data_IF_693236148418
#
_entry.id   IF_693236148418
#
_cell.length_a   1.000
_cell.length_b   1.000
_cell.length_c   1.000
_cell.angle_alpha   90.00
_cell.angle_beta   90.00
_cell.angle_gamma   90.00
#
_symmetry.space_group_name_H-M   'P 1'
#
loop_
_entity.id
_entity.type
_entity.pdbx_description
1 polymer ?
#
# COMPACT_ATOMS: atom_id res chain seq x y z
N UNK A 1 -3.91 -8.91 -4.79
CA UNK A 1 -4.66 -8.04 -5.68
C UNK A 1 -3.03 -7.62 -6.17
N UNK A 2 -2.25 -7.39 -7.35
CA UNK A 2 -1.29 -6.26 -7.46
C UNK A 2 -1.37 -4.81 -7.38
N UNK A 3 -0.79 -3.95 -6.62
CA UNK A 3 -1.58 -2.66 -6.50
C UNK A 3 -0.64 -1.99 -7.19
N UNK A 4 -1.73 -0.39 -7.50
CA UNK A 4 -0.72 0.36 -8.33
C UNK A 4 -0.43 1.41 -6.86
N UNK A 5 0.53 2.10 -6.69
CA UNK A 5 0.91 3.05 -6.19
C UNK A 5 0.26 4.14 -6.42
N UNK A 6 -0.59 4.78 -5.85
CA UNK A 6 -0.61 6.27 -5.73
C UNK A 6 0.21 7.58 -5.53
N UNK A 7 0.10 8.55 -6.56
CA UNK A 7 0.89 9.59 -6.69
C UNK A 7 0.82 9.82 -5.32
N UNK A 8 2.30 10.42 -4.94
CA UNK A 8 2.31 10.95 -3.92
C UNK A 8 1.72 12.62 -3.93
N UNK A 9 1.65 13.11 -5.48
CA UNK A 9 0.77 14.06 -5.05
C UNK A 9 -0.37 14.80 -4.03
N UNK A 10 -1.24 13.57 -4.25
CA UNK A 10 -2.67 13.83 -3.67
C UNK A 10 -2.62 12.70 -2.47
N UNK A 11 -1.57 11.91 -2.13
CA UNK A 11 -1.98 11.16 -0.76
C UNK A 11 -0.03 10.67 -0.45
N UNK A 12 -0.08 11.36 0.55
CA UNK A 12 1.67 11.12 1.40
C UNK A 12 1.82 10.80 2.58
N UNK A 13 2.55 10.10 3.19
CA UNK A 13 3.02 9.64 4.60
C UNK A 13 4.66 10.41 4.31
N UNK A 14 4.50 11.84 5.51
CA UNK A 14 6.10 12.46 5.52
C UNK A 14 5.93 11.82 6.80
N UNK A 15 7.74 11.46 6.93
CA UNK A 15 8.15 11.10 8.59
C UNK A 15 9.15 12.09 8.24
N UNK A 16 9.36 12.53 9.72
CA UNK A 16 10.69 13.10 9.98
C UNK A 16 11.33 12.83 11.21
N UNK A 17 12.87 12.61 10.90
CA UNK A 17 13.65 11.66 11.64
C UNK A 17 14.71 12.52 12.23
N UNK A 18 14.40 12.63 13.96
CA UNK A 18 15.93 13.12 14.39
C UNK A 18 16.80 12.40 14.49
N UNK A 19 18.09 11.91 14.54
CA UNK A 19 19.06 11.94 15.38
C UNK A 19 19.13 12.51 16.89
N UNK A 20 19.02 12.52 18.12
CA UNK A 20 19.19 13.35 18.77
C UNK A 20 19.39 12.79 19.99
N UNK A 21 20.21 13.09 20.87
CA UNK A 21 20.48 12.38 22.17
C UNK A 21 19.20 13.62 23.23
N UNK A 22 17.96 13.11 23.75
CA UNK A 22 17.24 13.33 24.26
C UNK A 22 16.08 14.88 24.40
N UNK A 23 14.93 14.78 23.89
CA UNK A 23 14.01 15.98 24.95
C UNK A 23 12.48 15.17 23.82
N UNK A 24 11.49 14.85 24.97
CA UNK A 24 9.90 15.27 25.23
C UNK A 24 9.34 14.43 24.95
N UNK A 25 8.47 13.75 25.37
CA UNK A 25 7.33 12.87 25.40
C UNK A 25 7.30 11.95 23.91
N UNK A 26 8.02 11.21 24.23
CA UNK A 26 8.60 9.95 23.31
C UNK A 26 7.81 8.39 23.71
N UNK A 27 6.69 8.05 22.90
CA UNK A 27 5.75 7.07 22.98
C UNK A 27 6.85 5.83 22.20
N UNK A 28 7.45 4.82 23.85
CA UNK A 28 8.43 4.03 23.24
C UNK A 28 7.63 3.02 22.26
N UNK A 29 8.39 2.87 21.15
CA UNK A 29 7.86 1.91 19.97
C UNK A 29 7.87 0.29 20.27
N UNK A 30 7.11 -0.25 21.57
CA UNK A 30 7.70 -1.42 21.79
C UNK A 30 7.19 -2.53 21.23
N UNK A 31 6.08 -2.32 20.38
CA UNK A 31 5.12 -2.68 19.53
C UNK A 31 6.18 -3.73 17.76
N UNK A 32 6.14 -4.90 18.00
CA UNK A 32 7.10 -6.54 17.86
C UNK A 32 7.28 -5.92 16.39
N UNK A 33 5.80 -5.40 15.68
CA UNK A 33 6.22 -5.05 14.36
C UNK A 33 7.67 -3.67 14.00
N UNK A 34 7.28 -2.49 15.05
CA UNK A 34 8.61 -1.91 14.60
C UNK A 34 9.59 -2.36 15.26
N UNK A 35 10.06 -2.95 16.41
CA UNK A 35 10.74 -3.82 16.45
C UNK A 35 11.81 -4.43 15.86
N UNK A 36 10.80 -5.30 14.97
CA UNK A 36 11.38 -6.21 13.64
C UNK A 36 12.47 -5.34 12.31
N UNK A 37 11.49 -4.28 12.06
CA UNK A 37 12.28 -3.26 10.89
C UNK A 37 13.40 -2.79 11.47
N UNK A 38 13.30 -2.22 12.84
CA UNK A 38 14.50 -1.41 13.12
C UNK A 38 15.79 -2.41 13.80
N UNK A 39 15.49 -3.70 13.91
CA UNK A 39 16.39 -4.98 14.14
C UNK A 39 16.98 -5.30 12.61
N UNK A 40 16.64 -5.38 11.98
CA UNK A 40 16.57 -5.83 10.37
C UNK A 40 17.48 -4.24 10.02
N UNK A 41 17.05 -3.38 10.01
CA UNK A 41 17.74 -2.01 9.58
C UNK A 41 18.64 -1.94 10.02
N UNK A 42 18.65 -1.92 11.54
CA UNK A 42 20.25 -2.01 12.17
C UNK A 42 21.28 -2.68 11.61
N UNK A 43 21.29 -3.64 11.57
CA UNK A 43 21.71 -4.65 11.36
C UNK A 43 22.45 -4.51 9.67
N UNK A 44 22.40 -4.25 8.78
CA UNK A 44 22.75 -3.51 7.39
C UNK A 44 22.92 -2.18 7.80
N UNK A 45 23.07 -1.41 8.63
CA UNK A 45 23.59 0.14 8.80
C UNK A 45 25.13 0.08 8.61
N UNK A 46 25.55 1.17 7.83
CA UNK A 46 26.85 1.51 7.57
C UNK A 46 27.45 2.38 8.36
N UNK A 47 28.34 2.98 8.43
CA UNK A 47 29.22 4.10 8.45
C UNK A 47 28.84 5.24 7.91
N UNK A 48 28.05 6.70 8.95
CA UNK A 48 27.73 7.74 8.43
C UNK A 48 28.66 8.77 8.56
N UNK A 49 28.95 9.67 8.06
CA UNK A 49 29.96 10.66 7.90
C UNK A 49 29.04 11.95 7.24
N UNK A 50 29.41 13.26 7.95
CA UNK A 50 29.19 13.82 7.71
C UNK A 50 29.44 15.23 8.30
N UNK A 51 30.95 15.66 7.46
CA UNK A 51 31.84 16.76 7.60
C UNK A 51 31.62 18.03 7.90
N UNK A 52 30.30 18.30 7.30
CA UNK A 52 29.40 19.35 7.91
C UNK A 52 29.17 20.01 8.94
N UNK A 53 28.49 19.11 9.65
CA UNK A 53 28.21 18.98 11.12
C UNK A 53 29.45 18.30 12.12
N UNK A 54 30.46 17.77 11.52
CA UNK A 54 31.08 17.00 12.98
C UNK A 54 30.92 15.72 13.13
N UNK A 55 30.07 15.17 11.98
CA UNK A 55 29.13 13.91 12.84
C UNK A 55 29.69 12.50 12.35
N UNK A 56 30.20 11.52 12.44
CA UNK A 56 30.63 10.32 12.79
C UNK A 56 29.78 9.24 13.35
N UNK A 57 29.53 8.31 12.81
CA UNK A 57 28.65 7.51 13.24
C UNK A 57 29.19 5.83 12.23
N UNK A 58 30.21 5.07 13.97
CA UNK A 58 30.24 3.69 13.20
C UNK A 58 29.21 3.18 13.07
N UNK A 59 29.54 1.89 12.19
CA UNK A 59 28.99 0.86 12.59
C UNK A 59 28.47 0.12 13.85
N UNK A 60 29.25 0.11 14.47
CA UNK A 60 29.10 -0.10 16.22
C UNK A 60 28.31 0.41 16.44
N UNK A 61 27.90 1.82 16.86
CA UNK A 61 27.31 2.86 16.97
C UNK A 61 25.95 2.74 17.47
N UNK A 62 25.46 2.21 15.64
CA UNK A 62 23.79 1.70 15.58
C UNK A 62 23.13 1.10 16.22
N UNK A 63 24.26 0.17 17.27
CA UNK A 63 23.47 -1.17 18.22
C UNK A 63 23.15 0.17 19.51
N UNK A 64 23.74 1.32 19.77
CA UNK A 64 23.77 1.79 21.33
C UNK A 64 22.82 3.12 20.94
N UNK A 65 22.71 3.37 20.04
CA UNK A 65 21.95 4.68 19.35
C UNK A 65 20.71 4.77 19.00
N UNK A 66 20.11 5.30 19.61
CA UNK A 66 18.67 5.42 19.95
C UNK A 66 17.84 6.86 18.81
N UNK A 67 17.00 6.00 18.64
CA UNK A 67 16.27 7.14 17.46
C UNK A 67 15.03 7.59 17.68
N UNK A 68 14.73 8.99 17.21
CA UNK A 68 13.22 9.49 17.67
C UNK A 68 12.79 9.24 16.09
N UNK A 69 11.23 9.36 16.35
CA UNK A 69 10.94 8.92 14.73
C UNK A 69 9.49 10.18 14.90
N UNK A 70 9.22 10.59 14.32
CA UNK A 70 8.02 11.53 14.09
C UNK A 70 7.15 11.42 12.71
N UNK A 71 5.89 10.83 13.06
CA UNK A 71 5.41 10.31 11.44
C UNK A 71 3.97 11.07 11.62
N UNK A 72 4.01 11.77 10.50
CA UNK A 72 2.63 12.59 9.57
C UNK A 72 2.23 11.80 8.41
N UNK A 73 0.61 11.69 8.02
CA UNK A 73 0.09 11.67 7.08
C UNK A 73 -1.57 12.70 6.72
N UNK A 74 -1.10 12.59 5.68
CA UNK A 74 -1.88 13.77 5.18
C UNK A 74 -3.48 13.35 4.83
N UNK A 75 -3.76 12.02 4.69
CA UNK A 75 -4.95 11.99 4.55
C UNK A 75 -5.64 11.03 6.15
N UNK A 76 -7.39 11.33 5.89
CA UNK A 76 -8.14 11.16 6.53
C UNK A 76 -7.97 9.76 7.33
N UNK A 77 -7.25 9.68 8.83
CA UNK A 77 -7.15 8.62 9.72
C UNK A 77 -8.47 7.41 9.28
N UNK A 78 -9.52 7.61 9.46
CA UNK A 78 -10.61 6.67 8.99
C UNK A 78 -11.59 6.57 7.91
N UNK A 79 -10.47 7.23 6.77
CA UNK A 79 -10.67 6.73 5.61
C UNK A 79 -10.81 5.73 4.96
N UNK A 80 -10.06 5.07 5.69
CA UNK A 80 -9.58 3.30 5.75
C UNK A 80 -8.61 2.87 4.74
N UNK A 81 -7.65 3.94 3.84
CA UNK A 81 -6.75 4.33 3.23
C UNK A 81 -5.25 3.34 4.31
N UNK A 82 -4.79 2.74 3.51
CA UNK A 82 -3.93 1.81 4.11
C UNK A 82 -2.41 2.48 4.92
N UNK A 83 -2.61 3.48 5.68
CA UNK A 83 -2.04 4.06 6.74
C UNK A 83 -0.53 3.47 7.42
N UNK A 84 -0.91 1.86 7.55
CA UNK A 84 0.11 1.07 8.14
C UNK A 84 1.39 1.12 6.66
N UNK A 85 0.51 0.95 5.55
CA UNK A 85 1.30 0.28 4.38
C UNK A 85 2.35 1.48 4.26
N UNK A 86 1.92 3.14 4.34
CA UNK A 86 2.56 3.68 3.76
C UNK A 86 3.37 4.25 4.99
N UNK A 87 3.32 4.30 6.07
CA UNK A 87 3.70 4.31 7.63
C UNK A 87 4.98 3.48 7.58
N UNK A 88 5.17 2.11 7.41
CA UNK A 88 6.11 1.50 7.13
C UNK A 88 7.37 0.93 6.10
N UNK A 89 6.50 2.06 5.05
CA UNK A 89 7.32 2.09 4.15
C UNK A 89 8.14 3.31 3.80
N UNK A 90 7.87 4.29 4.64
CA UNK A 90 7.70 5.52 4.69
C UNK A 90 9.52 4.98 5.97
N UNK A 91 9.03 4.70 7.17
CA UNK A 91 9.99 4.12 8.08
C UNK A 91 11.18 3.71 7.31
N UNK A 92 10.95 2.47 6.85
CA UNK A 92 12.18 1.56 6.79
C UNK A 92 12.83 2.18 5.80
N UNK A 93 12.32 3.05 4.49
CA UNK A 93 13.06 3.90 3.47
C UNK A 93 13.87 5.17 3.96
N UNK A 94 13.34 5.75 5.21
CA UNK A 94 13.95 6.80 5.58
C UNK A 94 15.14 6.45 6.70
N UNK A 95 14.91 5.25 7.29
CA UNK A 95 15.52 4.19 8.41
C UNK A 95 17.20 4.22 7.68
N UNK A 96 16.31 3.51 6.33
CA UNK A 96 17.94 3.18 5.44
C UNK A 96 19.21 4.59 4.95
N UNK A 97 17.89 5.31 4.61
CA UNK A 97 18.98 6.58 3.86
C UNK A 97 19.54 7.05 5.60
N UNK A 98 18.76 7.32 6.70
CA UNK A 98 19.51 7.77 7.58
C UNK A 98 20.87 7.17 8.53
N UNK A 99 20.63 5.86 8.20
CA UNK A 99 21.66 4.43 8.44
C UNK A 99 22.36 3.83 7.04
N UNK A 100 22.49 4.91 6.26
CA UNK A 100 23.37 4.65 4.87
C UNK A 100 23.69 3.38 4.61
N UNK A 101 22.34 2.43 4.38
CA UNK A 101 22.66 1.25 4.15
C UNK A 101 21.93 1.00 2.50
N UNK A 102 23.22 0.14 2.46
CA UNK A 102 23.41 0.27 0.75
C UNK A 102 22.51 -1.04 0.08
N UNK A 103 21.39 -1.25 0.32
CA UNK A 103 20.02 -2.12 -0.11
C UNK A 103 19.52 -1.30 -1.33
N UNK A 104 19.14 -2.50 -2.27
CA UNK A 104 18.39 -2.07 -2.95
C UNK A 104 16.78 -2.15 -2.38
N UNK A 105 15.79 -1.71 -3.37
CA UNK A 105 14.51 -1.19 -2.81
C UNK A 105 14.13 -2.55 -2.71
N UNK A 106 14.35 -3.80 -3.22
CA UNK A 106 13.58 -5.32 -3.28
C UNK A 106 13.97 -5.44 -1.69
N UNK A 107 15.37 -5.52 -1.70
CA UNK A 107 15.56 -5.54 0.25
C UNK A 107 15.42 -5.15 1.28
N UNK A 108 14.98 -3.57 0.74
CA UNK A 108 14.19 -2.39 1.62
C UNK A 108 12.79 -3.12 1.60
N UNK A 109 12.28 -3.58 0.82
CA UNK A 109 10.89 -3.80 0.60
C UNK A 109 10.61 -5.36 1.50
N UNK A 110 11.76 -6.20 1.80
CA UNK A 110 11.58 -7.70 2.57
C UNK A 110 11.58 -6.77 3.99
N UNK A 111 12.17 -5.82 4.67
CA UNK A 111 12.43 -5.10 6.22
C UNK A 111 10.71 -4.74 6.01
N UNK A 112 10.22 -3.61 5.28
CA UNK A 112 9.02 -3.13 5.29
C UNK A 112 8.25 -4.15 5.73
N UNK A 113 8.28 -5.31 4.77
CA UNK A 113 7.47 -6.11 5.04
C UNK A 113 6.79 -6.96 6.55
N UNK A 114 7.94 -6.48 7.38
CA UNK A 114 8.19 -7.22 8.57
C UNK A 114 7.22 -6.37 9.56
N UNK A 115 7.56 -5.31 9.39
CA UNK A 115 5.93 -4.55 9.36
C UNK A 115 4.88 -4.25 9.42
N UNK A 116 4.55 -4.03 8.26
CA UNK A 116 3.23 -4.53 7.68
C UNK A 116 3.37 -4.81 5.94
N UNK A 117 2.92 -6.24 5.97
CA UNK A 117 3.17 -7.05 4.80
C UNK A 117 3.27 -6.37 3.68
N UNK A 118 2.27 -5.30 3.42
CA UNK A 118 1.95 -4.63 2.32
C UNK A 118 2.68 -3.29 2.03
N UNK A 119 3.40 -2.95 3.39
CA UNK A 119 4.45 -1.72 2.83
C UNK A 119 5.91 -2.12 2.17
N UNK A 120 5.52 -3.11 1.78
CA UNK A 120 6.55 -3.41 0.64
C UNK A 120 6.42 -3.00 -0.55
N UNK A 121 4.89 -3.11 -0.67
CA UNK A 121 5.03 -2.67 -2.47
C UNK A 121 4.79 -0.62 -2.67
N UNK A 122 4.67 -0.33 -1.50
CA UNK A 122 5.17 1.20 -0.92
C UNK A 122 6.58 2.11 -1.27
N UNK A 123 7.29 0.37 -1.50
CA UNK A 123 8.79 0.94 -1.71
C UNK A 123 9.20 1.23 -3.22
N UNK A 124 8.20 1.27 -4.23
CA UNK A 124 8.49 1.52 -5.86
C UNK A 124 7.22 2.34 -5.44
N UNK A 125 7.40 3.27 -7.06
CA UNK A 125 6.33 3.93 -7.87
C UNK A 125 5.59 2.84 -8.81
N UNK A 126 4.61 3.14 -8.86
CA UNK A 126 4.19 2.53 -10.87
C UNK A 126 3.22 1.34 -10.03
N UNK A 127 3.23 0.21 -10.82
CA UNK A 127 2.62 -1.15 -10.45
C UNK A 127 3.82 -1.91 -9.60
N UNK A 128 2.93 -2.62 -8.77
CA UNK A 128 4.26 -2.94 -7.80
C UNK A 128 3.46 -4.85 -7.63
N UNK A 129 4.37 -5.82 -7.53
CA UNK A 129 3.79 -6.70 -7.36
C UNK A 129 4.98 -7.31 -6.10
N UNK A 130 4.13 -7.95 -5.09
CA UNK A 130 4.83 -8.56 -4.01
C UNK A 130 4.73 -10.09 -4.57
N UNK A 131 6.12 -10.53 -4.16
CA UNK A 131 6.00 -11.85 -4.79
C UNK A 131 5.74 -12.89 -3.46
N UNK A 132 5.15 -13.60 -3.29
CA UNK A 132 5.30 -14.28 -2.05
C UNK A 132 6.28 -15.09 -1.28
N UNK A 133 7.23 -15.36 -2.45
CA UNK A 133 8.75 -16.08 -1.82
C UNK A 133 8.00 -17.91 -1.75
N UNK A 134 9.28 -18.91 -1.94
CA UNK A 134 9.51 -20.16 -1.64
C UNK A 134 9.91 -20.36 -0.65
N UNK A 135 11.35 -19.80 -0.28
CA UNK A 135 11.70 -19.82 1.33
C UNK A 135 11.09 -19.41 2.85
N UNK A 136 11.51 -20.61 3.43
CA UNK A 136 10.89 -20.57 4.91
C UNK A 136 11.41 -19.67 6.09
N UNK A 137 12.75 -18.97 4.99
CA UNK A 137 13.36 -18.04 6.11
C UNK A 137 12.46 -17.03 5.51
N UNK A 138 11.14 -16.40 3.87
CA UNK A 138 11.35 -15.35 3.60
C UNK A 138 12.15 -14.35 3.21
N UNK A 139 13.35 -15.26 2.93
CA UNK A 139 14.28 -14.27 2.14
C UNK A 139 14.02 -13.26 0.54
N UNK A 140 13.11 -14.18 -0.04
CA UNK A 140 12.66 -14.26 -1.51
C UNK A 140 10.86 -13.70 -1.89
N UNK A 141 10.71 -13.11 -0.32
CA UNK A 141 9.30 -12.90 -0.67
C UNK A 141 9.22 -11.49 -0.06
N UNK A 142 9.54 -10.62 -1.32
CA UNK A 142 10.06 -9.23 -1.66
C UNK A 142 8.66 -8.26 -2.89
N UNK A 143 9.00 -7.18 -2.53
CA UNK A 143 8.36 -6.24 -4.25
C UNK A 143 9.16 -6.42 -5.12
N UNK A 144 8.54 -6.14 -6.06
CA UNK A 144 9.18 -6.10 -7.59
C UNK A 144 8.42 -5.32 -8.59
N UNK A 145 9.20 -3.77 -8.67
CA UNK A 145 8.03 -3.10 -9.86
C UNK A 145 8.19 -3.88 -11.11
N UNK A 146 6.71 -4.03 -11.50
CA UNK A 146 6.46 -4.40 -12.71
C UNK A 146 6.51 -3.41 -13.89
N UNK A 147 6.04 -2.13 -13.69
CA UNK A 147 6.38 -1.33 -14.96
C UNK A 147 6.36 0.29 -13.44
N UNK A 148 6.82 1.13 -13.97
CA UNK A 148 7.39 2.95 -13.12
C UNK A 148 5.48 4.00 -13.28
N UNK A 149 5.56 4.58 -12.75
CA UNK A 149 4.60 5.56 -12.74
C UNK A 149 4.23 6.43 -14.00
N UNK A 150 4.94 6.37 -14.51
CA UNK A 150 4.95 6.93 -16.53
C UNK A 150 4.31 6.02 -17.05
N UNK A 151 4.20 4.81 -16.86
CA UNK A 151 3.97 3.66 -17.90
C UNK A 151 2.53 3.87 -18.49
N UNK A 152 1.92 4.07 -17.50
CA UNK A 152 0.14 3.96 -17.89
C UNK A 152 -0.42 5.75 -17.11
N UNK A 153 0.30 6.66 -17.70
CA UNK A 153 0.04 8.17 -17.17
C UNK A 153 -1.69 8.20 -17.19
N UNK A 154 -2.32 7.96 -17.89
CA UNK A 154 -3.72 7.83 -18.60
C UNK A 154 -4.83 7.79 -17.19
N UNK A 155 -4.16 6.62 -16.36
CA UNK A 155 -5.22 6.16 -15.53
C UNK A 155 -5.13 7.18 -13.98
N UNK A 156 -6.57 7.57 -13.95
CA UNK A 156 -7.20 8.18 -13.06
C UNK A 156 -7.67 7.03 -11.92
N UNK A 157 -7.18 7.68 -10.58
CA UNK A 157 -7.85 6.71 -9.72
C UNK A 157 -8.80 8.02 -8.29
N UNK A 158 -10.56 7.22 -8.31
CA UNK A 158 -11.18 8.29 -7.62
C UNK A 158 -11.10 7.38 -6.11
N UNK A 159 -11.08 7.80 -5.09
CA UNK A 159 -11.45 6.84 -3.76
C UNK A 159 -12.97 7.92 -3.23
N UNK A 160 -13.86 6.86 -3.29
CA UNK A 160 -14.96 7.84 -2.42
C UNK A 160 -14.69 7.16 -0.96
N UNK A 161 -15.34 7.77 -0.07
CA UNK A 161 -14.79 8.02 1.62
C UNK A 161 -16.59 8.10 1.81
N UNK A 162 -16.87 6.69 1.82
CA UNK A 162 -18.18 6.12 2.14
C UNK A 162 -18.58 6.66 3.76
N UNK A 163 -17.26 6.01 4.60
CA UNK A 163 -17.63 6.30 6.26
C UNK A 163 -15.94 7.03 7.16
N UNK A 164 -16.25 7.19 7.93
CA UNK A 164 -15.59 8.10 8.70
C UNK A 164 -15.23 7.09 9.93
N UNK A 165 -15.96 5.70 9.83
CA UNK A 165 -15.85 5.02 11.36
C UNK A 165 -14.61 4.07 11.49
N UNK A 166 -14.71 3.42 12.32
CA UNK A 166 -13.52 2.71 12.14
C UNK A 166 -13.80 1.40 11.80
N UNK A 167 -13.20 0.62 11.62
CA UNK A 167 -13.24 -0.52 11.05
C UNK A 167 -13.58 -1.44 12.02
N UNK A 168 -14.63 -2.49 12.37
CA UNK A 168 -14.66 -3.23 13.81
C UNK A 168 -13.67 -4.45 14.08
N UNK A 169 -13.57 -4.80 12.35
CA UNK A 169 -12.52 -6.22 13.03
C UNK A 169 -11.13 -5.38 11.98
N UNK A 170 -10.39 -5.54 12.56
CA UNK A 170 -8.83 -5.25 12.21
C UNK A 170 -8.39 -6.26 10.93
N UNK A 171 -7.49 -5.41 9.72
CA UNK A 171 -6.67 -6.51 9.06
C UNK A 171 -5.85 -7.60 9.52
N UNK A 172 -5.60 -7.88 10.30
CA UNK A 172 -4.70 -8.43 11.21
C UNK A 172 -5.23 -9.65 11.67
N UNK A 173 -6.47 -9.49 12.64
CA UNK A 173 -7.54 -10.08 13.12
C UNK A 173 -7.90 -10.61 12.14
N UNK A 174 -8.78 -10.01 11.05
CA UNK A 174 -9.58 -10.53 10.18
C UNK A 174 -8.90 -11.47 9.22
N UNK A 175 -7.94 -11.55 8.65
CA UNK A 175 -6.90 -12.44 7.52
C UNK A 175 -6.83 -13.84 8.29
N UNK A 176 -6.27 -13.76 9.68
CA UNK A 176 -5.99 -14.89 10.58
C UNK A 176 -7.23 -15.65 10.88
N UNK A 177 -8.18 -15.01 11.37
CA UNK A 177 -9.31 -15.69 11.21
C UNK A 177 -9.99 -16.41 9.83
N UNK A 178 -9.74 -15.47 9.00
CA UNK A 178 -10.11 -16.06 7.34
C UNK A 178 -9.53 -17.30 7.10
N UNK A 179 -7.92 -17.03 7.17
CA UNK A 179 -7.14 -18.46 7.52
C UNK A 179 -7.19 -19.35 8.14
N UNK A 180 -8.18 -19.28 9.11
CA UNK A 180 -8.09 -20.48 9.83
C UNK A 180 -9.45 -21.35 9.87
N UNK A 181 -10.56 -20.59 9.42
CA UNK A 181 -11.85 -20.52 8.98
C UNK A 181 -12.45 -21.14 7.89
N UNK A 182 -12.03 -20.20 6.99
CA UNK A 182 -12.38 -20.24 5.50
C UNK A 182 -12.13 -20.81 4.60
N UNK A 183 -12.57 -22.34 4.10
CA UNK A 183 -12.60 -22.93 2.85
C UNK A 183 -12.21 -22.21 1.84
N UNK A 184 -12.51 -21.24 1.36
CA UNK A 184 -12.77 -20.76 0.23
C UNK A 184 -11.44 -20.00 0.04
N UNK A 185 -10.78 -19.74 0.74
CA UNK A 185 -9.57 -19.02 1.08
C UNK A 185 -8.17 -19.46 0.46
N UNK A 186 -8.71 -20.53 0.87
CA UNK A 186 -7.80 -22.14 0.57
C UNK A 186 -7.46 -22.60 -1.34
N UNK A 187 -8.80 -22.53 -1.48
CA UNK A 187 -9.03 -22.17 -3.41
C UNK A 187 -8.27 -21.51 -4.07
N UNK A 188 -8.80 -20.62 -3.43
CA UNK A 188 -8.59 -18.70 -3.94
C UNK A 188 -7.08 -18.66 -4.19
N UNK A 189 -6.32 -19.03 -3.14
CA UNK A 189 -4.73 -19.11 -2.51
C UNK A 189 -4.00 -19.73 -3.40
N UNK A 190 -4.40 -21.42 -4.07
CA UNK A 190 -3.98 -22.30 -4.56
C UNK A 190 -4.13 -22.32 -6.13
N UNK A 191 -5.30 -21.53 -6.57
CA UNK A 191 -6.41 -21.79 -7.53
C UNK A 191 -6.15 -20.37 -8.32
N UNK A 192 -7.51 -19.54 -7.26
CA UNK A 192 -7.37 -18.61 -8.45
C UNK A 192 -6.24 -17.58 -8.53
N UNK A 193 -5.66 -17.03 -7.83
CA UNK A 193 -4.87 -15.60 -7.29
C UNK A 193 -3.57 -16.09 -8.51
N UNK A 194 -2.77 -17.09 -8.60
CA UNK A 194 -1.72 -17.09 -9.49
C UNK A 194 -2.22 -17.25 -10.80
N UNK A 195 -3.21 -17.90 -11.30
CA UNK A 195 -3.76 -17.35 -12.77
C UNK A 195 -4.30 -15.75 -12.85
N UNK A 196 -4.84 -15.10 -11.69
CA UNK A 196 -5.10 -13.77 -11.91
C UNK A 196 -3.64 -12.76 -12.64
N UNK A 197 -2.99 -13.18 -11.46
CA UNK A 197 -1.38 -12.59 -11.45
C UNK A 197 -1.11 -12.45 -12.75
N UNK A 198 -0.94 -12.86 -13.60
CA UNK A 198 -0.24 -13.60 -15.39
C UNK A 198 -2.02 -12.49 -15.59
N UNK A 199 -2.55 -12.86 -15.53
CA UNK A 199 -3.50 -12.00 -16.24
C UNK A 199 -3.36 -10.41 -16.27
N UNK A 200 -3.38 -10.30 -14.81
CA UNK A 200 -3.12 -8.58 -14.40
C UNK A 200 -1.82 -8.14 -14.60
N UNK A 201 -0.63 -8.57 -14.23
CA UNK A 201 0.71 -8.14 -15.48
C UNK A 201 0.53 -8.16 -16.61
N UNK A 202 -0.23 -9.19 -17.59
CA UNK A 202 -0.32 -8.82 -19.09
C UNK A 202 -1.17 -7.77 -19.26
N UNK A 203 -2.40 -7.17 -18.61
CA UNK A 203 -2.99 -6.18 -18.58
C UNK A 203 -2.50 -4.76 -18.56
N UNK A 204 -1.68 -5.13 -17.60
CA UNK A 204 -0.61 -3.74 -17.02
C UNK A 204 -0.02 -3.15 -18.32
N UNK A 205 0.85 -4.32 -18.42
CA UNK A 205 1.97 -4.52 -19.77
C UNK A 205 1.14 -4.23 -21.04
N UNK A 206 -0.14 -3.82 -21.34
CA UNK A 206 -0.75 -3.56 -22.86
C UNK A 206 -1.48 -2.37 -22.52
N UNK A 207 -1.79 -2.01 -21.24
CA UNK A 207 -2.80 -0.75 -21.40
C UNK A 207 -3.96 -1.85 -21.32
N UNK A 208 -4.57 -2.65 -21.11
CA UNK A 208 -5.52 -3.65 -21.40
C UNK A 208 -6.68 -2.87 -20.05
N UNK A 209 -7.32 -1.69 -20.02
CA UNK A 209 -7.95 -1.19 -19.07
C UNK A 209 -9.55 -1.88 -18.80
N UNK A 210 -9.93 -2.56 -19.72
CA UNK A 210 -11.36 -3.85 -19.95
C UNK A 210 -10.80 -4.61 -19.40
N UNK A 211 -9.56 -5.23 -19.28
CA UNK A 211 -9.08 -6.78 -18.68
C UNK A 211 -8.59 -6.20 -17.43
N UNK A 212 -7.91 -5.10 -17.09
CA UNK A 212 -7.15 -4.52 -15.72
C UNK A 212 -8.79 -4.02 -14.94
N UNK A 213 -9.95 -3.84 -15.48
CA UNK A 213 -11.06 -3.31 -14.58
C UNK A 213 -11.63 -4.35 -13.92
N UNK A 214 -11.63 -5.78 -14.79
CA UNK A 214 -12.72 -6.90 -14.78
C UNK A 214 -11.82 -7.88 -13.81
N UNK A 215 -10.86 -7.66 -13.77
CA UNK A 215 -10.21 -8.30 -12.71
C UNK A 215 -10.11 -7.94 -11.64
N UNK A 216 -9.83 -6.27 -11.43
CA UNK A 216 -9.46 -6.26 -10.20
C UNK A 216 -10.74 -6.05 -9.57
N UNK A 217 -12.19 -5.66 -10.26
CA UNK A 217 -13.36 -5.89 -9.80
C UNK A 217 -14.15 -7.25 -9.05
N UNK A 218 -13.61 -8.42 -10.36
CA UNK A 218 -13.10 -9.72 -9.40
C UNK A 218 -12.64 -9.94 -8.47
N UNK A 219 -11.74 -9.94 -8.17
CA UNK A 219 -10.50 -10.27 -7.61
C UNK A 219 -10.96 -9.39 -6.21
N UNK A 220 -11.77 -8.14 -6.13
CA UNK A 220 -12.52 -7.77 -5.01
C UNK A 220 -13.38 -8.00 -4.27
N UNK A 221 -14.35 -8.05 -5.31
CA UNK A 221 -15.65 -8.98 -5.13
C UNK A 221 -15.17 -10.79 -4.17
N UNK A 222 -14.50 -11.12 -4.80
CA UNK A 222 -14.03 -12.56 -4.11
C UNK A 222 -13.22 -12.48 -2.85
N UNK A 223 -12.29 -11.42 -2.58
CA UNK A 223 -11.72 -11.40 -1.25
C UNK A 223 -12.75 -10.79 -0.36
N UNK A 224 -13.85 -9.85 -0.61
CA UNK A 224 -15.20 -9.45 0.29
C UNK A 224 -15.42 -11.08 0.61
N UNK A 225 -16.07 -12.00 -0.66
CA UNK A 225 -16.84 -13.02 -0.56
C UNK A 225 -15.76 -14.18 0.80
N UNK A 226 -14.70 -14.06 0.39
CA UNK A 226 -13.48 -15.10 1.58
C UNK A 226 -13.90 -13.97 3.27
N UNK A 227 -14.06 -13.02 3.50
CA UNK A 227 -14.68 -12.68 4.71
C UNK A 227 -15.80 -13.06 5.03
N UNK A 228 -17.05 -12.81 4.03
CA UNK A 228 -17.89 -13.41 4.52
C UNK A 228 -17.87 -14.94 5.19
N UNK A 229 -16.92 -15.64 4.16
CA UNK A 229 -16.97 -17.50 4.45
C UNK A 229 -16.47 -17.81 6.27
N UNK A 230 -15.76 -16.39 6.62
CA UNK A 230 -15.00 -16.74 7.94
C UNK A 230 -15.92 -16.64 8.64
N UNK A 231 -15.51 -17.54 9.95
CA UNK A 231 -16.26 -17.66 10.98
C UNK A 231 -15.53 -17.06 12.33
N UNK A 232 -16.42 -16.32 12.75
CA UNK A 232 -17.30 -15.44 12.19
C UNK A 232 -17.42 -14.69 11.18
N UNK A 233 -18.53 -14.13 10.64
CA UNK A 233 -18.35 -13.54 9.16
C UNK A 233 -17.64 -12.04 9.43
N UNK A 234 -17.17 -11.75 8.28
CA UNK A 234 -16.21 -10.55 8.82
C UNK A 234 -17.18 -9.07 7.16
N UNK A 235 -17.75 -8.46 7.95
CA UNK A 235 -18.12 -7.38 6.82
C UNK A 235 -17.28 -6.31 7.06
N UNK A 236 -16.83 -5.96 5.68
CA UNK A 236 -16.11 -4.77 5.26
C UNK A 236 -16.99 -4.05 4.51
N UNK A 237 -18.17 -4.25 3.47
CA UNK A 237 -18.94 -3.38 2.75
C UNK A 237 -20.22 -3.32 3.77
N UNK A 238 -20.73 -2.21 3.38
CA UNK A 238 -22.06 -1.39 4.04
C UNK A 238 -22.76 -1.59 2.82
N UNK A 239 -24.22 -0.95 3.17
CA UNK A 239 -25.50 -0.79 1.96
C UNK A 239 -24.83 0.63 0.70
N UNK A 240 -23.87 1.67 1.70
CA UNK A 240 -22.96 2.60 0.71
C UNK A 240 -22.70 2.15 -0.16
N UNK A 241 -21.22 1.06 -0.07
CA UNK A 241 -20.57 0.32 -0.45
C UNK A 241 -21.09 -0.29 -1.62
N UNK A 242 -22.23 -1.19 -1.55
CA UNK A 242 -23.13 -1.94 -2.44
C UNK A 242 -24.08 -1.17 -3.40
N UNK A 243 -24.11 -0.16 -2.92
CA UNK A 243 -25.54 1.02 -3.38
C UNK A 243 -24.24 2.52 -4.50
N UNK A 244 -23.26 1.81 -4.42
CA UNK A 244 -22.71 3.01 -5.45
C UNK A 244 -22.54 2.49 -6.64
N UNK A 245 -24.01 1.69 -6.76
CA UNK A 245 -24.90 2.50 -8.20
C UNK A 245 -24.49 4.08 -7.34
N UNK A 246 -23.62 4.60 -7.89
CA UNK A 246 -24.20 5.99 -8.16
C UNK A 246 -24.83 5.85 -9.94
N UNK A 247 -26.14 6.39 -9.82
CA UNK A 247 -26.76 6.38 -11.31
C UNK A 247 -26.12 6.67 -12.78
N UNK A 248 -24.95 8.03 -11.61
CA UNK A 248 -24.64 8.69 -13.12
C UNK A 248 -23.36 7.85 -13.53
N UNK A 249 -22.53 6.96 -12.59
CA UNK A 249 -21.48 5.94 -12.87
C UNK A 249 -21.80 4.94 -13.65
N UNK A 250 -23.11 4.40 -13.80
CA UNK A 250 -23.86 3.08 -14.67
C UNK A 250 -23.81 4.12 -16.34
N UNK A 251 -24.34 5.17 -16.54
CA UNK A 251 -24.64 6.02 -17.42
C UNK A 251 -23.31 5.89 -18.11
N UNK A 252 -21.92 6.42 -17.74
CA UNK A 252 -20.75 6.60 -17.71
C UNK A 252 -19.91 5.34 -18.03
N UNK A 253 -20.02 4.33 -18.17
CA UNK A 253 -19.84 3.09 -18.60
C UNK A 253 -20.50 2.58 -19.83
N UNK A 254 -21.47 2.63 -19.62
CA UNK A 254 -22.24 2.38 -21.30
C UNK A 254 -22.13 3.87 -22.43
N UNK A 255 -21.96 4.94 -21.69
CA UNK A 255 -21.81 5.68 -23.40
C UNK A 255 -20.22 6.42 -22.94
N UNK A 256 -18.91 6.11 -23.86
CA UNK A 256 -17.75 6.70 -24.16
C UNK A 256 -17.87 8.35 -23.61
N UNK A 257 -18.82 9.45 -23.39
CA UNK A 257 -18.69 10.43 -23.29
C UNK A 257 -19.39 11.23 -21.78
N UNK A 258 -19.56 10.84 -20.71
CA UNK A 258 -20.64 11.26 -19.28
C UNK A 258 -19.66 11.49 -18.36
N UNK A 259 -18.43 10.82 -18.27
CA UNK A 259 -17.55 10.98 -17.15
C UNK A 259 -16.57 12.04 -17.37
N UNK A 260 -16.27 12.80 -18.91
CA UNK A 260 -15.32 13.73 -18.96
C UNK A 260 -16.67 15.10 -18.50
N UNK A 261 -17.95 14.78 -18.90
CA UNK A 261 -18.88 16.13 -18.65
C UNK A 261 -18.76 16.38 -17.10
N UNK A 262 -18.87 15.74 -16.10
CA UNK A 262 -18.78 15.98 -14.52
C UNK A 262 -17.33 16.35 -14.00
N UNK A 263 -16.59 15.53 -14.84
CA UNK A 263 -15.42 16.13 -14.28
C UNK A 263 -14.55 17.38 -14.82
N UNK A 264 -15.49 17.37 -15.70
CA UNK A 264 -15.28 19.05 -16.68
C UNK A 264 -16.08 20.25 -15.74
N UNK A 265 -17.51 19.49 -15.49
CA UNK A 265 -17.98 20.61 -14.62
C UNK A 265 -16.94 20.71 -13.11
N UNK A 266 -16.47 19.87 -12.61
CA UNK A 266 -15.60 19.78 -11.33
C UNK A 266 -13.98 20.92 -11.91
N UNK A 267 -13.57 20.50 -12.66
CA UNK A 267 -12.38 21.28 -13.06
C UNK A 267 -13.07 23.00 -13.42
N UNK A 268 -14.11 22.95 -14.00
CA UNK A 268 -14.52 24.59 -13.84
C UNK A 268 -14.91 25.22 -12.48
N UNK A 269 -15.06 24.98 -11.71
CA UNK A 269 -15.32 24.94 -10.50
C UNK A 269 -14.06 25.55 -10.23
N UNK A 270 -12.82 24.50 -10.15
CA UNK A 270 -11.54 24.99 -9.68
C UNK A 270 -10.43 25.53 -10.64
N UNK A 271 -10.77 26.09 -11.73
CA UNK A 271 -10.34 26.99 -12.93
C UNK A 271 -8.80 26.31 -12.96
N UNK A 272 -8.45 24.76 -13.89
CA UNK A 272 -7.30 23.85 -14.08
C UNK A 272 -7.74 23.74 -15.67
N UNK A 273 -6.81 23.81 -16.43
CA UNK A 273 -7.02 23.53 -18.20
C UNK A 273 -7.58 21.75 -18.45
N UNK A 274 -8.11 21.88 -19.68
CA UNK A 274 -8.29 20.86 -20.05
C UNK A 274 -7.58 19.73 -20.92
N UNK A 275 -7.38 18.45 -20.56
CA UNK A 275 -7.27 17.76 -21.97
C UNK A 275 -6.32 16.56 -20.76
N UNK A 276 -7.64 15.33 -21.14
CA UNK A 276 -7.26 13.93 -20.97
C UNK A 276 -8.41 13.20 -20.41
N UNK A 277 -8.26 11.73 -21.41
CA UNK A 277 -9.46 10.75 -21.43
C UNK A 277 -8.96 10.10 -19.58
N UNK A 278 -10.64 10.53 -18.92
CA UNK A 278 -10.28 10.11 -17.34
C UNK A 278 -11.31 8.52 -17.58
N UNK A 279 -10.13 7.82 -17.09
CA UNK A 279 -10.44 6.15 -16.51
C UNK A 279 -10.45 5.95 -15.37
N UNK A 280 -11.72 5.45 -14.77
CA UNK A 280 -11.88 5.57 -13.46
C UNK A 280 -11.33 4.17 -12.99
N UNK A 281 -10.85 3.85 -11.88
CA UNK A 281 -10.63 2.31 -11.49
C UNK A 281 -11.22 2.83 -10.15
N UNK A 282 -12.15 2.02 -9.49
CA UNK A 282 -12.77 1.43 -8.25
C UNK A 282 -11.00 0.58 -7.70
N UNK A 283 -10.62 1.18 -6.82
CA UNK A 283 -9.77 0.38 -5.88
C UNK A 283 -10.67 -0.22 -4.62
N UNK A 284 -11.32 -1.16 -4.31
CA UNK A 284 -11.89 -1.37 -3.09
C UNK A 284 -10.13 -2.61 -2.69
N UNK A 285 -9.32 -1.81 -1.54
CA UNK A 285 -8.37 -2.64 -0.67
C UNK A 285 -7.46 -3.65 -0.68
N UNK A 286 -6.54 -3.35 -0.78
CA UNK A 286 -5.17 -4.37 -0.79
C UNK A 286 -4.77 -4.93 0.81
N UNK A 287 -4.80 -6.25 0.76
CA UNK A 287 -4.41 -6.94 2.23
C UNK A 287 -3.27 -7.59 2.13
N UNK A 288 -1.63 -7.72 2.87
CA UNK A 288 -0.44 -8.35 2.48
C UNK A 288 -1.63 -9.80 2.77
N UNK A 289 -1.47 -10.71 2.09
CA UNK A 289 -1.15 -12.17 2.36
C UNK A 289 0.16 -12.07 3.22
N UNK A 290 0.08 -12.55 4.29
CA UNK A 290 1.49 -12.61 5.40
C UNK A 290 1.66 -14.45 4.92
#
# INVERSE_FOLDING_TARGET
MLPLTISGRVHKSRHQFHVLAALNQEIALSGGRFQNCLREIRKRARDVEDEKKGINIKKEDWEKLHVHIASYNNFPTAAGLASSAAGFACLVFTLGKLMNVNEDYGELSSIARQGSGSACRSIYGGFVKWCMGKNNDGSDSMAVQLVDESHWDDLVIIIAVVSSKQKETSSTSGMRDTVETSPLLQYRAQTVVPGRILKMEEAIKKHDFESFARLTCADSNQFHAVCLDTSPPIFYMNDTSHSTEIPELRIALSTNCRIISLVEKWNHSEGTPQGSKIRLVKLCYDMPVQ
#
